data_IF_390716038830
#
_entry.id   IF_390716038830
#
_cell.length_a   1.000
_cell.length_b   1.000
_cell.length_c   1.000
_cell.angle_alpha   90.00
_cell.angle_beta   90.00
_cell.angle_gamma   90.00
#
_symmetry.space_group_name_H-M   'P 1'
#
loop_
_entity.id
_entity.type
_entity.pdbx_description
1 polymer ?
#
# COMPACT_ATOMS: atom_id res chain seq x y z
N UNK A 1 11.64 20.62 20.24
CA UNK A 1 10.57 19.53 20.10
C UNK A 1 11.29 18.99 21.23
N UNK A 2 10.84 17.72 21.73
CA UNK A 2 11.69 16.83 22.61
C UNK A 2 11.10 15.76 22.38
N UNK A 3 12.30 14.86 22.09
CA UNK A 3 12.18 13.84 21.59
C UNK A 3 13.35 12.40 22.49
N UNK A 4 12.63 11.33 22.38
CA UNK A 4 13.49 10.45 23.06
C UNK A 4 14.77 9.55 22.12
N UNK A 5 15.28 9.98 20.99
CA UNK A 5 15.72 8.85 20.01
C UNK A 5 17.02 9.64 19.79
N UNK A 6 17.60 8.93 19.08
CA UNK A 6 19.41 8.76 19.27
C UNK A 6 19.95 10.24 18.67
N UNK A 7 19.01 10.63 17.90
CA UNK A 7 19.38 12.32 17.41
C UNK A 7 18.42 13.06 17.70
N UNK A 8 18.95 14.10 17.92
CA UNK A 8 18.47 15.77 17.48
C UNK A 8 18.54 16.61 16.74
N UNK A 9 17.39 17.61 16.70
CA UNK A 9 17.36 18.32 15.72
C UNK A 9 18.13 19.66 16.07
N UNK A 10 18.96 19.66 14.77
CA UNK A 10 20.13 20.87 14.78
C UNK A 10 19.59 21.81 14.15
N UNK A 11 19.05 21.63 12.64
CA UNK A 11 18.61 23.23 11.86
C UNK A 11 17.84 22.17 10.80
N UNK A 12 17.41 23.70 10.37
CA UNK A 12 16.47 23.70 9.34
C UNK A 12 17.38 24.27 7.83
N UNK A 13 17.14 23.74 6.73
CA UNK A 13 17.49 24.31 5.52
C UNK A 13 15.90 25.01 4.80
N UNK A 14 16.23 26.02 4.62
CA UNK A 14 15.20 27.18 4.16
C UNK A 14 15.70 28.04 2.52
N UNK A 15 14.80 27.33 1.47
CA UNK A 15 14.77 28.21 0.38
C UNK A 15 13.63 29.20 -0.14
N UNK A 16 13.45 30.37 -0.27
CA UNK A 16 12.20 31.37 -0.86
C UNK A 16 11.37 30.66 -0.13
N UNK A 17 11.53 30.85 1.46
CA UNK A 17 10.41 30.56 2.36
C UNK A 17 9.72 29.35 2.48
N UNK A 18 10.47 28.48 1.94
CA UNK A 18 10.43 26.67 2.06
C UNK A 18 11.42 25.93 2.66
N UNK A 19 10.81 25.26 3.44
CA UNK A 19 11.67 24.58 4.30
C UNK A 19 12.08 22.81 3.19
N UNK A 20 13.71 23.13 2.92
CA UNK A 20 13.95 22.03 1.67
C UNK A 20 14.82 20.78 2.52
N UNK A 21 14.81 21.11 3.95
CA UNK A 21 15.68 19.96 4.66
C UNK A 21 15.61 19.91 6.26
N UNK A 22 16.16 18.99 6.89
CA UNK A 22 16.25 18.94 7.71
C UNK A 22 17.88 18.53 8.67
N UNK A 23 18.31 19.28 9.40
CA UNK A 23 19.85 18.42 10.17
C UNK A 23 19.62 17.85 11.17
N UNK A 24 20.30 16.47 11.78
CA UNK A 24 19.99 15.94 12.70
C UNK A 24 21.35 15.67 13.39
N UNK A 25 21.96 15.86 14.26
CA UNK A 25 22.87 15.73 14.60
C UNK A 25 22.81 14.46 16.37
N UNK A 26 23.85 13.55 16.29
CA UNK A 26 23.53 12.98 17.84
C UNK A 26 23.14 13.27 18.91
N UNK A 27 22.69 12.38 19.19
CA UNK A 27 22.22 13.37 20.66
C UNK A 27 23.17 12.15 21.60
N UNK A 28 24.20 12.63 22.76
CA UNK A 28 25.19 12.00 23.07
C UNK A 28 24.27 11.92 24.72
N UNK A 29 23.37 12.07 24.83
CA UNK A 29 22.46 12.09 26.29
C UNK A 29 21.55 10.72 25.76
N UNK A 30 21.51 10.27 24.93
CA UNK A 30 20.90 9.11 24.31
C UNK A 30 20.66 8.49 25.48
N UNK A 31 19.38 7.09 26.03
CA UNK A 31 19.88 6.42 26.76
C UNK A 31 20.03 4.89 26.40
N UNK A 32 19.49 5.18 25.15
CA UNK A 32 20.38 3.62 24.60
C UNK A 32 21.59 3.77 24.25
N UNK A 33 21.88 2.68 23.11
CA UNK A 33 23.32 2.78 22.44
C UNK A 33 23.78 3.72 21.71
N UNK A 34 24.91 4.60 21.45
CA UNK A 34 25.41 5.73 20.91
C UNK A 34 24.97 5.45 19.79
N UNK A 35 24.37 6.25 18.86
CA UNK A 35 24.35 6.42 16.97
C UNK A 35 25.96 6.59 16.67
N UNK A 36 26.01 5.22 15.55
CA UNK A 36 27.67 5.66 14.49
C UNK A 36 27.68 6.71 14.26
N UNK A 37 26.45 7.30 13.22
CA UNK A 37 26.70 8.40 12.16
C UNK A 37 26.13 9.70 13.40
N UNK A 38 27.62 10.68 13.33
CA UNK A 38 27.28 11.78 13.82
C UNK A 38 26.35 13.07 13.23
N UNK A 39 26.22 12.93 12.17
CA UNK A 39 24.91 13.85 11.50
C UNK A 39 24.37 13.04 10.61
N UNK A 40 22.92 13.16 9.90
CA UNK A 40 22.04 13.07 9.45
C UNK A 40 20.98 14.44 8.47
N UNK A 41 22.01 14.38 7.32
CA UNK A 41 20.89 15.70 6.71
C UNK A 41 20.05 14.79 5.55
N UNK A 42 18.40 15.32 6.25
CA UNK A 42 17.94 15.08 5.08
C UNK A 42 17.17 16.32 4.44
N UNK A 43 17.29 15.63 2.97
CA UNK A 43 16.77 16.63 1.53
C UNK A 43 15.37 16.69 1.41
N UNK A 44 14.66 17.87 1.13
CA UNK A 44 13.39 17.11 0.62
C UNK A 44 13.27 17.61 -0.99
N UNK A 45 12.60 16.48 -1.73
CA UNK A 45 12.32 16.57 -3.36
C UNK A 45 10.61 16.75 -3.48
N UNK A 46 10.81 17.00 -4.41
CA UNK A 46 9.20 17.30 -5.19
C UNK A 46 8.58 15.72 -5.24
N UNK A 47 9.42 14.67 -5.76
CA UNK A 47 9.25 13.77 -5.90
C UNK A 47 10.59 12.61 -6.31
N UNK A 48 9.99 11.25 -6.14
CA UNK A 48 10.65 10.21 -6.16
C UNK A 48 11.89 10.14 -7.44
N UNK A 49 11.26 10.62 -8.47
CA UNK A 49 12.37 10.82 -9.40
C UNK A 49 13.24 11.82 -9.43
N UNK A 50 12.81 12.81 -8.95
CA UNK A 50 13.98 14.32 -8.45
C UNK A 50 14.97 13.42 -7.26
N UNK A 51 14.93 12.92 -6.24
CA UNK A 51 15.42 12.17 -5.31
C UNK A 51 16.61 11.36 -5.42
N UNK A 52 15.78 10.52 -7.02
CA UNK A 52 16.48 9.46 -7.86
C UNK A 52 17.97 10.22 -8.39
N UNK A 53 17.72 10.95 -9.01
CA UNK A 53 18.61 11.81 -9.67
C UNK A 53 19.53 12.47 -9.03
N UNK A 54 19.04 12.86 -7.45
CA UNK A 54 20.25 13.85 -6.68
C UNK A 54 21.09 12.18 -6.11
N UNK A 55 20.88 11.21 -5.79
CA UNK A 55 21.40 10.10 -5.48
C UNK A 55 22.26 10.03 -7.03
N UNK A 56 22.15 10.01 -8.07
CA UNK A 56 22.89 9.92 -9.37
C UNK A 56 23.89 10.73 -9.56
N UNK A 57 23.84 12.15 -9.40
CA UNK A 57 24.85 13.37 -8.92
C UNK A 57 25.46 13.41 -7.64
N UNK A 58 25.07 12.62 -6.97
CA UNK A 58 25.92 12.46 -5.44
C UNK A 58 25.43 13.48 -4.12
N UNK A 59 24.19 14.17 -4.54
CA UNK A 59 23.96 15.06 -3.59
C UNK A 59 23.57 13.97 -2.10
N UNK A 60 23.06 12.64 -2.53
CA UNK A 60 22.48 12.21 -1.25
C UNK A 60 22.88 10.87 -1.32
N UNK A 61 23.20 10.03 0.26
CA UNK A 61 23.71 8.88 -0.68
C UNK A 61 22.66 7.42 -0.55
N UNK A 62 21.18 7.93 0.13
CA UNK A 62 20.27 7.47 -0.26
C UNK A 62 18.83 7.93 -0.43
N UNK A 63 17.50 7.35 -0.89
CA UNK A 63 16.33 7.39 -0.87
C UNK A 63 15.53 7.30 -0.12
N UNK A 64 14.35 7.33 0.18
CA UNK A 64 13.26 6.98 0.62
C UNK A 64 11.82 7.27 0.00
N UNK A 65 11.08 6.62 -0.12
CA UNK A 65 9.36 6.39 -0.45
C UNK A 65 10.07 6.35 -1.98
N UNK A 66 10.55 5.52 -3.29
CA UNK A 66 10.85 4.64 -3.50
C UNK A 66 9.69 4.42 -4.47
N UNK A 67 9.02 5.21 -5.18
CA UNK A 67 7.35 4.86 -6.47
C UNK A 67 7.90 4.11 -7.36
N UNK A 68 6.52 3.02 -8.00
CA UNK A 68 6.57 2.29 -8.61
C UNK A 68 7.47 3.03 -10.24
N UNK A 69 7.19 4.31 -10.31
CA UNK A 69 7.80 4.32 -11.78
C UNK A 69 9.23 4.71 -11.90
N UNK A 70 9.78 5.09 -10.34
CA UNK A 70 11.58 4.96 -9.79
C UNK A 70 11.41 3.66 -10.01
N UNK A 71 11.02 2.86 -9.06
CA UNK A 71 11.38 1.22 -8.80
C UNK A 71 12.08 0.20 -9.61
N UNK A 72 12.13 0.21 -10.99
CA UNK A 72 12.68 -0.14 -12.03
C UNK A 72 14.08 -0.16 -12.46
N UNK A 73 14.24 1.80 -12.27
CA UNK A 73 15.75 2.06 -12.17
C UNK A 73 16.52 1.30 -11.13
N UNK A 74 15.26 2.01 -9.70
CA UNK A 74 16.59 1.63 -8.64
C UNK A 74 16.84 0.04 -8.53
N UNK A 75 15.68 -0.85 -8.83
CA UNK A 75 16.42 -2.30 -8.97
C UNK A 75 17.86 -3.02 -9.60
N UNK A 76 17.58 -1.57 -11.28
CA UNK A 76 18.53 -2.16 -11.85
C UNK A 76 19.63 -1.71 -11.77
N UNK A 77 20.03 -1.05 -10.66
CA UNK A 77 21.08 0.03 -10.00
C UNK A 77 22.29 -1.14 -8.65
N UNK A 78 23.23 -1.88 -9.85
CA UNK A 78 23.68 -2.43 -8.10
C UNK A 78 24.49 -1.72 -7.41
N UNK A 79 24.61 -0.57 -6.94
CA UNK A 79 25.19 0.13 -6.00
C UNK A 79 24.17 0.57 -5.18
N UNK A 80 22.77 0.24 -5.38
CA UNK A 80 21.47 0.98 -4.02
C UNK A 80 21.22 -0.81 -3.78
N UNK A 81 21.02 -0.71 -2.61
CA UNK A 81 20.27 -1.48 -1.66
C UNK A 81 18.74 -1.44 -1.38
N UNK A 82 18.01 -1.86 -1.68
CA UNK A 82 16.88 -2.04 -1.66
C UNK A 82 16.44 -2.10 -0.30
N UNK A 83 15.30 -1.53 0.66
CA UNK A 83 15.08 -2.24 1.93
C UNK A 83 13.90 -1.64 1.43
N UNK A 84 12.48 -2.44 1.60
CA UNK A 84 11.08 -2.72 1.98
C UNK A 84 10.75 -3.23 3.32
N UNK A 85 9.53 -2.53 3.09
CA UNK A 85 8.74 -3.53 5.15
C UNK A 85 7.12 -2.96 4.51
N UNK A 86 6.78 -4.01 4.98
CA UNK A 86 5.53 -4.14 4.89
C UNK A 86 4.96 -3.32 5.54
N UNK A 87 3.99 -2.20 5.26
CA UNK A 87 3.13 -1.37 5.39
C UNK A 87 1.67 -1.69 6.69
N UNK A 88 1.47 -1.28 7.56
CA UNK A 88 0.14 -2.02 8.12
C UNK A 88 -0.91 -1.02 7.30
N UNK A 89 -1.29 -1.01 6.21
CA UNK A 89 -1.85 -0.89 5.49
C UNK A 89 -3.03 -1.67 4.72
N UNK A 90 -4.63 -2.16 5.07
CA UNK A 90 -5.29 -2.50 3.72
C UNK A 90 -6.27 -1.68 3.20
N UNK A 91 -6.50 -2.31 1.81
CA UNK A 91 -7.31 -1.78 1.07
C UNK A 91 -8.66 -2.71 0.98
N UNK A 92 -9.96 -2.14 1.27
CA UNK A 92 -10.99 -3.17 1.86
C UNK A 92 -12.19 -2.61 0.55
N UNK A 93 -13.04 -3.25 0.65
CA UNK A 93 -14.57 -3.15 0.07
C UNK A 93 -15.49 -3.36 0.57
N UNK A 94 -16.02 -1.86 1.33
CA UNK A 94 -17.15 -2.11 2.41
C UNK A 94 -18.44 -2.12 1.69
N UNK A 95 -19.63 -2.86 1.94
CA UNK A 95 -21.07 -2.55 1.81
C UNK A 95 -21.74 -1.81 2.38
N UNK A 96 -22.10 -0.91 2.23
CA UNK A 96 -23.02 -0.09 2.71
C UNK A 96 -24.46 -0.99 3.06
N UNK A 97 -24.74 -1.70 4.23
CA UNK A 97 -26.15 -3.02 4.31
C UNK A 97 -27.27 -1.89 4.40
N UNK A 98 -27.20 -0.91 4.83
CA UNK A 98 -28.13 0.42 5.97
C UNK A 98 -28.75 1.28 4.35
N UNK A 99 -28.48 0.70 3.12
CA UNK A 99 -28.75 1.90 1.96
C UNK A 99 -29.67 0.87 1.15
N UNK A 100 -31.28 1.53 1.47
CA UNK A 100 -32.35 1.21 0.40
C UNK A 100 -32.18 1.54 -0.41
N UNK A 101 -31.21 2.18 -1.81
CA UNK A 101 -30.96 2.24 -2.62
C UNK A 101 -30.50 1.20 -3.35
N UNK A 102 -29.59 1.09 -1.82
CA UNK A 102 -29.02 -0.59 -3.32
C UNK A 102 -28.97 -2.14 -2.23
N UNK A 103 -30.44 -2.49 -2.41
CA UNK A 103 -30.92 -3.36 -1.39
C UNK A 103 -30.86 -4.83 -1.68
N UNK A 104 -29.71 -5.02 -2.77
CA UNK A 104 -28.94 -5.92 -3.06
C UNK A 104 -27.80 -6.41 -2.78
N UNK A 105 -27.32 -5.56 -1.71
CA UNK A 105 -26.03 -5.46 -1.10
C UNK A 105 -26.72 -6.13 0.36
N UNK A 106 -27.63 -6.13 0.85
CA UNK A 106 -28.39 -6.93 1.75
C UNK A 106 -28.05 -8.75 1.75
N UNK A 107 -28.36 -8.99 0.41
CA UNK A 107 -28.22 -10.68 0.10
C UNK A 107 -26.98 -10.79 0.24
N UNK A 108 -26.43 -11.89 1.25
CA UNK A 108 -25.27 -12.65 1.48
C UNK A 108 -24.70 -13.45 0.14
N UNK A 109 -25.39 -13.72 -0.64
CA UNK A 109 -24.99 -14.30 -1.99
C UNK A 109 -24.67 -13.58 -2.85
N UNK A 110 -25.10 -12.64 -2.78
CA UNK A 110 -24.82 -11.27 -3.90
C UNK A 110 -23.02 -10.77 -3.69
N UNK A 111 -23.14 -10.71 -2.46
CA UNK A 111 -21.84 -9.98 -1.69
C UNK A 111 -20.62 -11.45 -1.99
N UNK A 112 -20.97 -12.63 -1.83
CA UNK A 112 -19.96 -13.48 -2.20
C UNK A 112 -19.59 -13.85 -3.45
N UNK A 113 -20.82 -13.73 -4.79
CA UNK A 113 -20.61 -13.51 -6.09
C UNK A 113 -19.51 -12.27 -6.34
N UNK A 114 -20.00 -11.13 -5.87
CA UNK A 114 -18.77 -10.12 -5.89
C UNK A 114 -17.29 -10.09 -5.74
N UNK A 115 -17.86 -10.71 -4.15
CA UNK A 115 -16.29 -11.48 -4.18
C UNK A 115 -15.53 -12.51 -4.92
N UNK A 116 -16.12 -12.95 -5.22
CA UNK A 116 -15.24 -14.20 -6.44
C UNK A 116 -14.99 -13.65 -7.42
N UNK A 117 -15.88 -12.63 -8.21
CA UNK A 117 -15.59 -12.17 -9.35
C UNK A 117 -14.53 -11.04 -9.11
N UNK A 118 -13.87 -10.83 -8.47
CA UNK A 118 -13.05 -10.18 -8.89
C UNK A 118 -11.52 -10.53 -8.31
N UNK A 119 -10.62 -10.63 -9.32
CA UNK A 119 -9.27 -11.02 -9.43
C UNK A 119 -8.26 -10.68 -8.47
N UNK A 120 -8.22 -10.43 -7.55
CA UNK A 120 -7.73 -9.41 -6.35
C UNK A 120 -6.09 -9.86 -6.49
N UNK A 121 -5.49 -11.10 -7.24
CA UNK A 121 -4.25 -11.67 -7.53
C UNK A 121 -3.80 -10.74 -8.86
N UNK A 122 -4.62 -10.29 -9.84
CA UNK A 122 -4.41 -9.51 -10.88
C UNK A 122 -4.16 -7.83 -10.65
N UNK A 123 -4.93 -7.61 -9.32
CA UNK A 123 -4.90 -6.40 -8.80
C UNK A 123 -3.82 -6.46 -8.34
N UNK A 124 -2.81 -7.29 -7.60
CA UNK A 124 -1.22 -7.02 -6.88
C UNK A 124 -0.59 -6.79 -7.72
N UNK A 125 -0.49 -7.61 -9.10
CA UNK A 125 0.32 -7.62 -9.75
C UNK A 125 0.00 -6.71 -10.69
N UNK A 126 -0.57 -6.22 -10.97
CA UNK A 126 -1.10 -4.93 -12.14
C UNK A 126 -1.17 -3.27 -11.56
N UNK A 127 -1.44 -3.51 -10.41
CA UNK A 127 -1.94 -2.61 -9.52
C UNK A 127 -0.73 -1.90 -8.33
N UNK A 128 -0.15 -3.09 -7.98
CA UNK A 128 1.01 -2.81 -6.66
C UNK A 128 1.80 -3.30 -7.19
N UNK A 129 2.38 -3.46 -8.55
CA UNK A 129 3.71 -4.51 -9.00
C UNK A 129 4.54 -5.38 -8.55
N UNK A 130 3.44 -5.82 -8.01
CA UNK A 130 3.52 -7.59 -6.71
C UNK A 130 3.77 -6.96 -5.37
N UNK A 131 4.38 -6.10 -5.07
CA UNK A 131 4.59 -5.13 -4.04
C UNK A 131 3.33 -5.19 -2.64
N UNK A 132 2.22 -6.38 -2.94
CA UNK A 132 1.39 -6.43 -2.13
C UNK A 132 0.88 -7.38 -2.36
N UNK A 133 0.77 -8.06 -0.63
CA UNK A 133 -0.68 -9.55 -0.48
C UNK A 133 -1.36 -9.45 -0.51
N UNK A 134 -2.17 -10.57 -0.77
CA UNK A 134 -3.75 -10.92 -0.71
C UNK A 134 -4.09 -10.76 1.03
N UNK A 135 -5.02 -10.27 1.34
CA UNK A 135 -5.60 -10.41 2.54
C UNK A 135 -6.88 -11.06 2.86
N UNK A 136 -6.79 -12.57 3.51
CA UNK A 136 -7.79 -13.27 4.25
C UNK A 136 -8.58 -12.79 4.69
N UNK A 137 -8.64 -11.73 5.31
CA UNK A 137 -9.17 -11.15 6.47
C UNK A 137 -8.58 -9.60 6.68
N UNK A 138 -9.21 -9.48 7.76
CA UNK A 138 -9.33 -7.74 8.33
C UNK A 138 -8.04 -7.65 9.27
N UNK A 139 -7.19 -8.58 9.83
CA UNK A 139 -6.15 -8.90 10.76
C UNK A 139 -4.90 -8.78 9.95
N UNK A 140 -4.29 -8.02 10.07
CA UNK A 140 -2.60 -8.57 9.54
C UNK A 140 -2.32 -9.87 9.84
N UNK A 141 -1.40 -10.13 8.77
CA UNK A 141 -0.15 -11.26 8.72
C UNK A 141 0.53 -11.21 10.01
N UNK A 142 0.95 -11.70 10.82
CA UNK A 142 2.38 -11.98 11.51
C UNK A 142 1.99 -10.98 13.12
N UNK A 143 0.52 -10.58 13.44
CA UNK A 143 0.09 -10.29 14.51
C UNK A 143 -0.51 -11.18 15.37
N UNK A 144 -0.41 -10.71 16.68
CA UNK A 144 -1.30 -12.24 17.71
C UNK A 144 -2.50 -13.01 17.11
N UNK A 145 -2.98 -12.32 16.65
CA UNK A 145 -4.73 -12.34 16.43
C UNK A 145 -4.84 -12.93 14.99
N UNK A 146 -3.68 -12.60 13.66
CA UNK A 146 -3.85 -13.32 12.93
C UNK A 146 -4.18 -14.72 12.64
N UNK A 147 -5.16 -15.49 12.15
CA UNK A 147 -5.58 -16.72 11.72
C UNK A 147 -4.85 -17.13 10.63
N UNK A 148 -3.59 -17.96 10.89
CA UNK A 148 -3.31 -18.83 9.73
C UNK A 148 -4.32 -20.25 9.11
N UNK A 149 -5.10 -20.43 9.67
CA UNK A 149 -5.84 -21.15 9.31
C UNK A 149 -7.05 -21.14 8.55
N UNK A 150 -7.13 -19.51 8.04
CA UNK A 150 -8.02 -19.01 7.42
C UNK A 150 -7.82 -19.39 5.44
N UNK A 151 -8.66 -20.25 4.89
CA UNK A 151 -8.50 -20.44 3.95
C UNK A 151 -8.55 -19.65 2.98
N UNK A 152 -8.14 -18.75 1.69
CA UNK A 152 -8.09 -18.32 0.95
C UNK A 152 -9.65 -18.54 0.26
N UNK A 153 -10.47 -17.46 -0.67
CA UNK A 153 -11.38 -17.60 -1.57
C UNK A 153 -10.46 -17.43 -2.99
N UNK A 154 -10.48 -17.97 -3.99
CA UNK A 154 -10.13 -17.77 -4.66
C UNK A 154 -10.92 -17.13 -5.70
N UNK A 155 -10.74 -16.37 -6.77
CA UNK A 155 -11.10 -16.05 -7.95
C UNK A 155 -11.73 -16.93 -9.09
N UNK A 156 -13.24 -16.72 -8.91
CA UNK A 156 -13.91 -17.51 -9.65
C UNK A 156 -15.28 -16.88 -10.27
N UNK A 157 -15.12 -16.19 -11.04
CA UNK A 157 -16.15 -15.72 -12.20
C UNK A 157 -16.99 -16.55 -12.53
N UNK A 158 -17.34 -17.58 -12.86
CA UNK A 158 -18.20 -18.94 -13.05
C UNK A 158 -19.31 -19.12 -11.84
N UNK A 159 -18.55 -19.52 -10.76
CA UNK A 159 -19.29 -19.74 -9.57
C UNK A 159 -19.87 -18.45 -9.56
N UNK A 160 -19.38 -17.08 -9.58
CA UNK A 160 -19.86 -15.99 -9.33
C UNK A 160 -21.06 -15.63 -10.04
N UNK A 161 -21.11 -16.07 -11.33
CA UNK A 161 -22.05 -15.90 -12.24
C UNK A 161 -23.42 -16.38 -12.00
N UNK A 162 -23.20 -18.25 -11.43
CA UNK A 162 -23.95 -18.52 -10.93
C UNK A 162 -24.66 -18.49 -9.90
N UNK A 163 -23.76 -17.99 -8.86
CA UNK A 163 -24.32 -17.26 -7.77
C UNK A 163 -25.38 -16.05 -7.68
N UNK A 164 -25.23 -15.00 -8.89
CA UNK A 164 -26.18 -13.97 -9.32
C UNK A 164 -27.27 -15.17 -9.83
N UNK A 165 -27.26 -15.40 -10.50
CA UNK A 165 -28.74 -16.33 -11.65
C UNK A 165 -29.17 -17.36 -10.39
N UNK A 166 -28.95 -17.77 -9.29
CA UNK A 166 -29.55 -18.65 -8.27
C UNK A 166 -30.33 -17.09 -7.39
N UNK A 167 -30.40 -16.47 -7.92
CA UNK A 167 -30.61 -15.01 -6.74
C UNK A 167 -31.65 -14.37 -7.69
N UNK A 168 -31.73 -14.70 -8.91
CA UNK A 168 -32.41 -13.56 -9.98
C UNK A 168 -31.80 -12.70 -10.73
N UNK A 169 -30.31 -12.65 -10.63
CA UNK A 169 -29.80 -11.84 -11.61
C UNK A 169 -29.40 -12.60 -12.78
N UNK A 170 -29.66 -12.11 -14.02
CA UNK A 170 -29.92 -12.73 -15.05
C UNK A 170 -29.25 -11.72 -16.57
N UNK A 171 -28.72 -12.39 -17.16
CA UNK A 171 -28.18 -11.34 -18.44
C UNK A 171 -29.51 -11.37 -19.54
N UNK A 172 -30.33 -10.13 -19.59
CA UNK A 172 -31.46 -10.36 -20.13
C UNK A 172 -31.28 -10.44 -22.13
N UNK A 173 -30.07 -9.39 -22.18
CA UNK A 173 -29.58 -9.71 -23.91
C UNK A 173 -28.63 -9.51 -23.98
N UNK A 174 -27.73 -10.28 -25.09
CA UNK A 174 -26.27 -10.37 -25.63
C UNK A 174 -26.11 -8.80 -25.81
N UNK A 175 -26.78 -7.51 -26.08
CA UNK A 175 -26.62 -6.05 -25.98
C UNK A 175 -26.49 -5.62 -24.70
N UNK A 176 -27.16 -5.80 -23.47
CA UNK A 176 -26.88 -5.84 -22.62
C UNK A 176 -26.69 -6.06 -21.51
N UNK A 177 -25.07 -6.53 -21.31
CA UNK A 177 -24.29 -7.21 -20.61
C UNK A 177 -24.64 -7.17 -18.98
N UNK A 178 -25.54 -6.00 -18.63
CA UNK A 178 -25.65 -5.93 -17.24
C UNK A 178 -26.59 -6.77 -16.70
N UNK A 179 -26.53 -7.52 -15.87
CA UNK A 179 -27.30 -8.17 -15.27
C UNK A 179 -28.61 -7.34 -14.13
N UNK A 180 -29.80 -8.24 -14.56
CA UNK A 180 -30.97 -7.73 -14.02
C UNK A 180 -31.63 -8.62 -12.95
N UNK A 181 -32.23 -8.18 -11.77
CA UNK A 181 -33.11 -8.72 -11.47
C UNK A 181 -34.57 -9.36 -11.73
N UNK A 182 -35.15 -10.38 -12.61
CA UNK A 182 -36.22 -10.69 -12.81
C UNK A 182 -37.45 -10.23 -11.87
#
# INVERSE_FOLDING_TARGET
PIGSGPYQYDSLAVENNTITGVTLTRFDKYAGDAAYIDKIVIRYYADSASAYQAYLDGYVQGISNVTNDVLPKVLANEDLNLYSSRLPKISLVLFNLNDSSVPYFQNKEVRQALYLAINRQLIVNNVYDGQAILANGVIFPGTWAYLDSLEPVDYDPEQAAELLKQQGYVITSDTDPVRKQD
#
